data_IF_814163935925
#
_entry.id   IF_814163935925
#
_cell.length_a   1.000
_cell.length_b   1.000
_cell.length_c   1.000
_cell.angle_alpha   90.00
_cell.angle_beta   90.00
_cell.angle_gamma   90.00
#
_symmetry.space_group_name_H-M   'P 1'
#
loop_
_entity.id
_entity.type
_entity.pdbx_description
1 polymer ?
#
# COMPACT_ATOMS: atom_id res chain seq x y z
N UNK A 1 1.28 103.09 -74.67
CA UNK A 1 2.61 102.01 -74.00
C UNK A 1 2.61 101.17 -73.41
N UNK A 2 2.91 99.99 -73.77
CA UNK A 2 3.70 99.95 -74.91
C UNK A 2 5.28 99.71 -74.36
N UNK A 3 5.62 98.44 -74.87
CA UNK A 3 7.25 98.16 -74.77
C UNK A 3 7.52 96.87 -73.99
N UNK A 4 7.53 95.67 -73.67
CA UNK A 4 8.78 94.40 -74.72
C UNK A 4 10.03 94.37 -74.08
N UNK A 5 10.10 93.25 -74.44
CA UNK A 5 11.70 93.19 -75.00
C UNK A 5 12.93 92.86 -73.76
N UNK A 6 13.82 91.82 -74.33
CA UNK A 6 14.25 90.14 -75.48
C UNK A 6 15.26 89.49 -74.54
N UNK A 7 15.90 88.57 -75.50
CA UNK A 7 16.86 87.52 -76.03
C UNK A 7 18.39 87.14 -74.55
N UNK A 8 18.60 86.60 -74.67
CA UNK A 8 19.57 85.38 -75.21
C UNK A 8 20.20 84.66 -74.73
N UNK A 9 20.89 83.78 -74.65
CA UNK A 9 21.92 82.58 -75.12
C UNK A 9 22.29 81.69 -74.66
N UNK A 10 22.39 80.49 -74.89
CA UNK A 10 23.21 79.29 -75.58
C UNK A 10 24.54 79.21 -74.60
N UNK A 11 25.13 78.13 -74.82
CA UNK A 11 26.40 77.22 -74.42
C UNK A 11 26.08 76.16 -74.22
N UNK A 12 26.16 74.67 -74.48
CA UNK A 12 27.72 73.88 -74.77
C UNK A 12 28.11 73.33 -73.42
N UNK A 13 28.35 72.00 -73.19
CA UNK A 13 29.40 71.69 -73.07
C UNK A 13 28.85 70.09 -73.43
N UNK A 14 29.94 69.65 -73.98
CA UNK A 14 30.08 68.06 -73.93
C UNK A 14 30.83 67.04 -73.36
N UNK A 15 30.43 66.01 -73.41
CA UNK A 15 31.34 64.76 -73.56
C UNK A 15 30.54 63.81 -72.47
N UNK A 16 30.68 62.14 -72.23
CA UNK A 16 30.76 60.97 -71.84
C UNK A 16 30.23 60.47 -70.81
N UNK A 17 29.51 59.64 -71.31
CA UNK A 17 29.56 58.33 -70.99
C UNK A 17 29.62 57.69 -68.97
N UNK A 18 28.78 56.42 -68.87
CA UNK A 18 28.46 55.95 -68.00
C UNK A 18 27.31 55.69 -66.82
N UNK A 19 26.90 54.23 -67.19
CA UNK A 19 25.83 54.13 -66.26
C UNK A 19 25.92 54.04 -64.63
N UNK A 20 25.17 54.36 -63.82
CA UNK A 20 24.36 53.44 -62.63
C UNK A 20 23.01 53.64 -62.02
N UNK A 21 22.31 53.51 -61.62
CA UNK A 21 21.57 53.04 -60.15
C UNK A 21 20.25 54.10 -59.67
N UNK A 22 19.58 53.73 -59.08
CA UNK A 22 18.87 53.18 -58.35
C UNK A 22 17.01 53.17 -58.26
N UNK A 23 16.55 52.01 -57.66
CA UNK A 23 15.41 51.96 -56.94
C UNK A 23 15.34 51.68 -55.18
N UNK A 24 14.39 52.30 -54.88
CA UNK A 24 14.10 53.02 -53.47
C UNK A 24 13.19 51.70 -53.32
N UNK A 25 13.60 51.26 -51.89
CA UNK A 25 13.09 50.65 -50.86
C UNK A 25 13.12 49.26 -49.83
N UNK A 26 13.31 49.15 -48.82
CA UNK A 26 13.60 48.12 -47.95
C UNK A 26 12.74 47.00 -47.92
N UNK A 27 13.44 45.61 -47.84
CA UNK A 27 12.45 44.69 -47.75
C UNK A 27 12.11 44.30 -46.93
N UNK A 28 10.70 44.07 -45.89
CA UNK A 28 10.86 43.60 -44.88
C UNK A 28 11.21 42.04 -44.60
N UNK A 29 12.51 42.25 -43.33
CA UNK A 29 13.13 40.86 -43.15
C UNK A 29 12.00 39.34 -42.99
N UNK A 30 11.75 38.33 -43.83
CA UNK A 30 10.55 36.94 -43.51
C UNK A 30 11.38 36.25 -42.26
N UNK A 31 13.17 36.66 -41.87
CA UNK A 31 13.90 35.31 -40.94
C UNK A 31 12.97 35.39 -39.69
N UNK A 32 11.84 36.58 -39.31
CA UNK A 32 11.70 36.52 -37.67
C UNK A 32 10.25 35.11 -38.08
N UNK A 33 9.63 35.55 -38.84
CA UNK A 33 8.55 34.03 -39.16
C UNK A 33 8.67 32.88 -39.08
N UNK A 34 10.25 32.54 -39.48
CA UNK A 34 10.38 31.03 -39.23
C UNK A 34 11.27 30.56 -38.20
N UNK A 35 11.14 31.68 -36.90
CA UNK A 35 12.14 31.30 -35.96
C UNK A 35 10.94 31.22 -34.94
N UNK A 36 9.53 31.83 -35.30
CA UNK A 36 8.37 31.11 -34.37
C UNK A 36 7.64 30.18 -34.47
N UNK A 37 7.97 29.60 -35.84
CA UNK A 37 7.20 28.09 -35.92
C UNK A 37 8.02 27.13 -35.41
N UNK A 38 9.66 27.03 -35.58
CA UNK A 38 10.12 26.31 -35.08
C UNK A 38 10.27 26.06 -33.27
N UNK A 39 10.36 27.85 -32.97
CA UNK A 39 10.37 27.35 -31.60
C UNK A 39 8.97 27.40 -30.90
N UNK A 40 7.92 27.00 -31.45
CA UNK A 40 6.78 27.01 -30.90
C UNK A 40 6.29 25.34 -31.43
N UNK A 41 6.94 24.77 -31.96
CA UNK A 41 6.78 23.35 -32.69
C UNK A 41 7.96 22.35 -31.37
N UNK A 42 9.10 23.06 -31.26
CA UNK A 42 9.51 22.52 -30.49
C UNK A 42 9.17 22.77 -28.74
N UNK A 43 8.52 23.62 -28.34
CA UNK A 43 7.68 23.55 -26.88
C UNK A 43 6.91 23.02 -27.09
N UNK A 44 5.82 22.50 -27.81
CA UNK A 44 4.67 21.95 -28.45
C UNK A 44 4.97 20.38 -28.18
N UNK A 45 6.33 19.83 -28.60
CA UNK A 45 7.02 18.77 -28.39
C UNK A 45 7.40 18.56 -27.05
N UNK A 46 8.07 19.46 -26.43
CA UNK A 46 7.91 19.12 -25.42
C UNK A 46 7.34 18.69 -23.98
N UNK A 47 5.78 19.71 -24.38
CA UNK A 47 4.77 19.79 -23.80
C UNK A 47 4.00 18.08 -23.81
N UNK A 48 4.36 17.83 -24.78
CA UNK A 48 3.56 16.38 -25.53
C UNK A 48 4.25 15.49 -24.61
N UNK A 49 5.63 15.24 -25.11
CA UNK A 49 6.46 14.64 -24.44
C UNK A 49 6.43 14.27 -23.16
N UNK A 50 6.11 15.84 -22.01
CA UNK A 50 6.39 15.51 -20.63
C UNK A 50 4.72 14.92 -20.02
N UNK A 51 3.74 15.83 -20.85
CA UNK A 51 2.49 15.07 -20.42
C UNK A 51 2.47 13.02 -20.74
N UNK A 52 2.89 12.53 -22.39
CA UNK A 52 2.83 11.19 -22.17
C UNK A 52 3.99 10.58 -21.24
N UNK A 53 4.98 11.16 -20.58
CA UNK A 53 5.72 10.79 -19.70
C UNK A 53 5.19 11.00 -18.34
N UNK A 54 4.57 12.08 -18.18
CA UNK A 54 3.99 11.60 -17.02
C UNK A 54 2.58 10.69 -16.44
N UNK A 55 1.63 10.58 -17.60
CA UNK A 55 0.90 9.72 -17.63
C UNK A 55 1.45 8.27 -17.74
N UNK A 56 2.98 8.24 -18.08
CA UNK A 56 3.07 6.62 -18.04
C UNK A 56 3.32 6.42 -16.65
N UNK A 57 4.13 7.38 -15.75
CA UNK A 57 4.59 7.09 -14.81
C UNK A 57 3.34 7.30 -13.85
N UNK A 58 2.08 8.16 -13.85
CA UNK A 58 0.91 7.65 -13.22
C UNK A 58 -0.08 6.40 -13.45
N UNK A 59 0.07 5.97 -14.98
CA UNK A 59 -0.39 4.27 -15.12
C UNK A 59 0.92 3.61 -14.32
N UNK A 60 2.44 3.63 -14.73
CA UNK A 60 3.06 2.94 -14.12
C UNK A 60 2.92 2.97 -12.38
N UNK A 61 2.57 4.07 -11.76
CA UNK A 61 2.05 4.21 -10.49
C UNK A 61 0.44 3.59 -9.67
N UNK A 62 0.00 3.79 -10.37
CA UNK A 62 -0.75 2.73 -10.57
C UNK A 62 -1.05 1.58 -10.39
N UNK A 63 -0.38 0.83 -11.12
CA UNK A 63 0.16 -0.91 -11.61
C UNK A 63 0.92 -1.57 -10.49
N UNK A 64 1.18 -0.75 -9.60
CA UNK A 64 2.31 -0.62 -8.26
C UNK A 64 1.71 -1.49 -7.18
N UNK A 65 0.04 -1.26 -6.97
CA UNK A 65 -0.72 -2.24 -6.10
C UNK A 65 -0.70 -3.57 -7.35
N UNK A 66 0.45 -4.59 -7.29
CA UNK A 66 0.34 -5.61 -7.70
C UNK A 66 -0.21 -6.68 -6.76
N UNK A 67 -1.88 -6.45 -7.55
CA UNK A 67 -2.94 -7.74 -6.80
C UNK A 67 -1.83 -8.96 -6.93
N UNK A 68 -1.44 -8.86 -6.24
CA UNK A 68 -0.76 -10.59 -6.12
C UNK A 68 -1.71 -11.81 -6.01
N UNK A 69 -2.42 -12.70 -6.74
CA UNK A 69 -3.49 -13.61 -6.83
C UNK A 69 -3.35 -14.05 -5.65
N UNK A 70 -4.15 -14.16 -4.90
CA UNK A 70 -4.26 -15.48 -3.17
C UNK A 70 -3.82 -16.42 -3.90
N UNK A 71 -2.79 -16.91 -3.19
CA UNK A 71 -2.05 -18.50 -3.13
C UNK A 71 -3.42 -19.29 -3.08
N UNK A 72 -3.64 -20.26 -4.23
CA UNK A 72 -4.64 -21.33 -3.75
C UNK A 72 -4.39 -22.07 -3.31
N UNK A 73 -5.48 -22.55 -2.34
CA UNK A 73 -5.20 -23.59 -0.93
C UNK A 73 -5.38 -24.59 -1.71
N UNK A 74 -5.28 -25.81 -1.29
CA UNK A 74 -5.41 -26.75 -1.47
C UNK A 74 -6.79 -27.43 -0.59
N UNK A 75 -7.56 -26.31 0.22
CA UNK A 75 -8.88 -26.79 0.28
C UNK A 75 -10.10 -26.07 -0.50
N UNK A 76 -10.89 -26.29 -0.31
CA UNK A 76 -12.00 -25.54 -0.23
C UNK A 76 -12.33 -23.87 0.39
N UNK A 77 -12.81 -23.51 0.00
CA UNK A 77 -13.37 -22.11 0.36
C UNK A 77 -13.83 -22.30 1.24
N UNK A 78 -13.81 -21.43 2.32
CA UNK A 78 -14.32 -21.64 3.75
C UNK A 78 -16.16 -20.38 3.87
N UNK A 79 -17.18 -21.00 4.09
CA UNK A 79 -17.89 -19.86 4.44
C UNK A 79 -17.64 -18.91 5.24
N UNK A 80 -17.84 -17.48 4.66
CA UNK A 80 -17.94 -16.69 6.12
C UNK A 80 -19.59 -16.83 6.72
N UNK A 81 -19.33 -15.87 7.85
CA UNK A 81 -20.96 -15.79 8.67
C UNK A 81 -20.51 -14.60 8.98
N UNK A 82 -21.62 -14.40 9.70
CA UNK A 82 -21.77 -13.07 10.58
C UNK A 82 -22.01 -13.53 12.22
N UNK A 83 -21.25 -12.66 13.25
CA UNK A 83 -21.32 -13.08 14.70
C UNK A 83 -20.82 -11.91 14.74
N UNK A 84 -21.72 -11.48 16.21
CA UNK A 84 -21.73 -10.49 17.13
C UNK A 84 -20.59 -10.72 18.15
N UNK A 85 -19.63 -10.07 18.79
CA UNK A 85 -18.89 -10.31 19.94
C UNK A 85 -19.77 -10.11 21.21
N UNK A 86 -19.72 -11.42 21.91
CA UNK A 86 -19.95 -11.35 23.55
C UNK A 86 -19.15 -11.64 24.07
N UNK A 87 -19.24 -11.22 25.33
CA UNK A 87 -18.31 -10.85 26.60
C UNK A 87 -18.11 -12.78 26.38
N UNK A 88 -16.86 -13.25 26.81
CA UNK A 88 -16.71 -14.61 27.10
C UNK A 88 -15.58 -14.62 28.73
N UNK A 89 -16.02 -14.86 29.30
CA UNK A 89 -15.01 -14.69 31.05
C UNK A 89 -14.23 -16.15 31.25
N UNK A 90 -14.35 -17.08 30.39
CA UNK A 90 -13.70 -18.06 30.13
C UNK A 90 -12.27 -17.99 29.06
N UNK A 91 -12.01 -16.97 28.33
CA UNK A 91 -11.33 -16.32 27.47
C UNK A 91 -10.45 -14.53 28.12
N UNK A 92 -11.57 -14.74 29.31
CA UNK A 92 -10.86 -13.14 30.13
C UNK A 92 -9.18 -13.91 29.98
N UNK A 93 -8.22 -12.59 30.91
CA UNK A 93 -7.16 -12.89 31.01
C UNK A 93 -7.43 -13.09 32.81
N UNK A 94 -6.75 -14.08 33.00
CA UNK A 94 -6.91 -14.16 34.39
C UNK A 94 -5.20 -15.04 35.05
N UNK A 95 -4.94 -14.47 35.58
CA UNK A 95 -3.53 -15.05 36.03
C UNK A 95 -3.20 -16.49 36.10
N UNK A 96 -1.76 -16.97 36.00
CA UNK A 96 -1.36 -18.22 35.51
C UNK A 96 -2.09 -19.18 36.42
N UNK A 97 -3.24 -19.53 35.56
CA UNK A 97 -3.35 -21.22 35.84
C UNK A 97 -5.23 -21.35 35.95
N UNK A 98 -5.89 -20.17 35.46
CA UNK A 98 -7.38 -20.13 35.20
C UNK A 98 -7.27 -20.00 33.19
N UNK A 99 -8.71 -20.40 33.01
CA UNK A 99 -8.32 -20.21 31.59
C UNK A 99 -7.77 -21.70 30.50
N UNK A 100 -6.91 -22.34 31.27
CA UNK A 100 -5.91 -22.93 30.36
C UNK A 100 -6.64 -24.11 29.53
N UNK A 101 -7.65 -24.58 30.40
CA UNK A 101 -8.62 -25.54 29.55
C UNK A 101 -9.63 -25.12 28.13
N UNK A 102 -9.89 -24.01 28.49
CA UNK A 102 -10.77 -23.10 26.96
C UNK A 102 -10.06 -22.50 25.81
N UNK A 103 -8.71 -22.21 26.71
CA UNK A 103 -7.43 -21.95 25.67
C UNK A 103 -7.15 -23.12 24.98
N UNK A 104 -6.37 -24.02 25.61
CA UNK A 104 -6.02 -25.30 24.54
C UNK A 104 -7.38 -25.79 24.32
N UNK A 105 -8.89 -25.81 24.16
CA UNK A 105 -10.09 -25.76 23.06
C UNK A 105 -9.96 -25.06 21.77
N UNK A 106 -9.43 -24.08 21.97
CA UNK A 106 -9.34 -23.61 20.40
C UNK A 106 -8.35 -23.45 19.44
N UNK A 107 -7.44 -24.75 19.98
CA UNK A 107 -6.46 -25.54 19.22
C UNK A 107 -6.47 -26.69 18.83
N UNK A 108 -7.41 -27.57 17.35
CA UNK A 108 -7.93 -28.53 17.16
C UNK A 108 -6.32 -29.56 17.47
N UNK A 109 -6.55 -30.78 17.16
CA UNK A 109 -5.49 -31.54 17.25
C UNK A 109 -4.68 -31.32 16.49
N UNK A 110 -3.14 -31.62 16.55
CA UNK A 110 -2.09 -30.95 15.88
C UNK A 110 -1.69 -29.72 15.37
N UNK A 111 -2.56 -28.61 16.47
CA UNK A 111 -2.06 -27.46 16.54
C UNK A 111 -2.50 -26.49 15.74
N UNK A 112 -3.30 -27.03 14.07
CA UNK A 112 -3.77 -26.30 12.96
C UNK A 112 -2.82 -26.38 12.19
N UNK A 113 -1.60 -27.09 12.41
CA UNK A 113 -0.65 -27.27 11.40
C UNK A 113 -1.07 -28.68 10.55
N UNK A 114 -1.04 -28.51 8.98
CA UNK A 114 -1.52 -28.84 7.93
C UNK A 114 -0.63 -29.38 7.46
N UNK A 115 -1.11 -30.90 6.67
CA UNK A 115 -0.03 -31.33 5.85
C UNK A 115 -0.34 -31.37 4.28
N UNK A 116 0.25 -31.13 3.78
CA UNK A 116 -0.04 -30.78 1.61
C UNK A 116 0.92 -31.75 1.15
N UNK A 117 0.03 -32.24 0.29
CA UNK A 117 0.60 -33.05 -0.68
C UNK A 117 1.07 -32.16 -1.86
N UNK A 118 1.48 -32.80 -2.29
CA UNK A 118 2.45 -31.83 -3.36
C UNK A 118 2.29 -30.07 -3.94
N UNK A 119 2.61 -29.38 -2.15
CA UNK A 119 2.73 -28.32 -2.05
C UNK A 119 2.87 -27.21 -3.61
N UNK A 120 3.99 -27.61 -3.95
CA UNK A 120 4.31 -26.71 -5.79
C UNK A 120 3.27 -26.68 -6.92
N UNK A 121 2.12 -27.76 -6.55
CA UNK A 121 0.53 -27.51 -7.26
C UNK A 121 -0.07 -26.34 -6.64
N UNK A 122 -0.26 -25.86 -5.12
CA UNK A 122 -0.39 -24.56 -4.68
C UNK A 122 0.27 -23.59 -4.59
N UNK A 123 1.41 -23.34 -5.47
CA UNK A 123 2.36 -22.55 -5.60
C UNK A 123 2.97 -21.92 -4.22
N UNK A 124 2.75 -23.20 -2.61
CA UNK A 124 3.52 -22.49 -1.71
C UNK A 124 5.11 -22.96 -1.95
N UNK A 125 5.71 -22.28 -0.75
CA UNK A 125 7.05 -21.78 -0.16
C UNK A 125 7.92 -23.81 -0.29
N UNK A 126 8.72 -23.86 -0.17
CA UNK A 126 9.09 -25.05 0.37
C UNK A 126 9.04 -25.04 2.13
N UNK A 127 8.87 -26.11 3.37
CA UNK A 127 8.66 -26.19 4.06
C UNK A 127 8.75 -27.44 4.46
N UNK A 128 8.93 -27.82 5.97
CA UNK A 128 9.08 -29.03 6.73
C UNK A 128 8.61 -30.31 5.87
N UNK A 129 9.46 -31.25 5.60
CA UNK A 129 8.87 -32.27 5.56
C UNK A 129 7.79 -33.39 6.29
N UNK A 130 6.95 -33.62 6.00
CA UNK A 130 6.39 -34.66 6.34
C UNK A 130 7.12 -35.50 6.38
N UNK A 131 7.13 -36.66 7.76
CA UNK A 131 7.87 -37.90 8.26
C UNK A 131 7.20 -38.89 7.63
N UNK A 132 5.83 -38.87 7.33
CA UNK A 132 5.14 -40.53 7.03
C UNK A 132 4.38 -40.08 5.77
N UNK A 133 5.23 -38.95 4.64
CA UNK A 133 4.58 -38.53 3.51
C UNK A 133 5.96 -38.11 3.17
N UNK A 134 6.92 -38.70 2.18
CA UNK A 134 7.88 -37.67 1.44
C UNK A 134 7.09 -37.02 0.35
N UNK A 135 6.19 -36.86 -0.24
CA UNK A 135 5.48 -35.76 -0.99
C UNK A 135 4.32 -34.86 -0.74
N UNK A 136 4.74 -35.00 0.83
CA UNK A 136 4.01 -34.00 1.27
C UNK A 136 5.20 -32.93 1.96
N UNK A 137 4.13 -31.94 2.37
CA UNK A 137 5.21 -31.05 3.75
C UNK A 137 4.24 -29.85 4.94
N UNK A 138 4.32 -30.14 5.97
CA UNK A 138 3.84 -29.62 6.62
C UNK A 138 3.70 -27.80 6.83
N UNK A 139 2.70 -27.16 7.20
CA UNK A 139 2.49 -26.08 6.85
C UNK A 139 1.38 -25.89 8.47
N UNK A 140 1.89 -24.10 8.80
CA UNK A 140 1.08 -23.85 9.84
C UNK A 140 -0.37 -22.83 9.62
N UNK A 141 -1.69 -22.99 10.20
CA UNK A 141 -2.01 -21.98 9.63
C UNK A 141 -2.35 -20.75 10.69
N UNK A 142 -2.17 -19.68 9.64
CA UNK A 142 -2.01 -18.22 10.14
C UNK A 142 -3.04 -17.79 11.37
N UNK A 143 -4.37 -18.41 11.19
CA UNK A 143 -5.25 -17.83 12.19
C UNK A 143 -4.87 -18.78 13.84
N UNK A 144 -4.41 -19.98 13.68
CA UNK A 144 -4.03 -20.75 14.88
C UNK A 144 -2.80 -20.21 15.14
N UNK A 145 -2.13 -19.99 14.38
CA UNK A 145 -0.43 -19.41 14.85
C UNK A 145 -1.15 -18.20 15.16
N UNK A 146 -1.72 -17.17 14.73
CA UNK A 146 -1.72 -16.05 15.73
C UNK A 146 -2.88 -16.19 17.48
N UNK A 147 -3.56 -17.53 17.28
CA UNK A 147 -4.07 -17.82 18.44
C UNK A 147 -2.87 -18.74 19.32
N UNK A 148 -1.91 -18.96 18.89
CA UNK A 148 -1.00 -19.60 19.63
C UNK A 148 -0.43 -18.69 20.41
N UNK A 149 0.20 -17.31 19.40
CA UNK A 149 1.03 -16.34 19.76
C UNK A 149 0.33 -15.34 21.10
N UNK A 150 -0.62 -15.13 20.63
CA UNK A 150 -1.80 -14.37 21.70
C UNK A 150 -1.80 -15.56 23.36
N UNK A 151 -2.05 -16.68 22.87
CA UNK A 151 -2.45 -17.12 24.19
C UNK A 151 -0.84 -17.35 25.32
N UNK A 152 0.41 -17.38 24.33
CA UNK A 152 1.40 -16.99 24.79
C UNK A 152 1.96 -15.96 25.18
N UNK A 153 1.32 -15.30 25.27
CA UNK A 153 1.50 -13.48 25.83
C UNK A 153 0.62 -13.51 26.74
N UNK A 154 -0.56 -13.90 26.81
CA UNK A 154 -1.48 -14.31 27.61
C UNK A 154 -0.78 -14.75 29.44
N UNK A 155 0.15 -16.09 28.72
CA UNK A 155 0.89 -16.72 29.85
C UNK A 155 1.81 -16.03 30.12
N UNK A 156 2.55 -15.44 29.29
CA UNK A 156 3.63 -14.35 29.97
C UNK A 156 3.56 -13.24 30.89
N UNK A 157 2.70 -12.57 30.28
CA UNK A 157 2.22 -11.50 30.94
C UNK A 157 1.48 -12.37 32.43
N UNK A 158 0.66 -13.35 32.50
CA UNK A 158 0.39 -13.57 34.11
C UNK A 158 1.79 -14.12 34.45
N UNK A 159 2.83 -14.38 34.23
CA UNK A 159 4.03 -14.77 34.54
C UNK A 159 4.56 -13.66 35.27
N UNK A 160 4.93 -12.68 34.33
CA UNK A 160 5.37 -11.33 34.84
C UNK A 160 4.54 -10.88 36.38
N UNK A 161 2.90 -10.60 36.23
CA UNK A 161 2.10 -10.33 37.28
C UNK A 161 2.38 -10.95 38.38
N UNK A 162 2.34 -12.13 38.36
CA UNK A 162 2.54 -12.87 39.58
C UNK A 162 3.67 -13.09 40.16
N UNK A 163 4.92 -12.56 39.77
CA UNK A 163 5.85 -12.17 40.44
C UNK A 163 5.83 -10.60 40.86
N UNK A 164 5.21 -9.77 40.14
CA UNK A 164 5.14 -8.43 40.08
C UNK A 164 4.64 -7.94 41.87
N UNK A 165 3.70 -8.53 42.38
CA UNK A 165 2.73 -8.24 43.50
C UNK A 165 2.58 -6.80 43.44
N UNK A 166 1.48 -6.35 43.10
CA UNK A 166 0.61 -5.42 42.94
C UNK A 166 1.21 -4.01 42.66
N UNK A 167 2.02 -3.59 41.64
CA UNK A 167 2.31 -2.46 41.22
C UNK A 167 1.68 -1.91 39.70
N UNK A 168 1.20 -3.10 38.74
CA UNK A 168 0.20 -2.77 38.37
C UNK A 168 -1.10 -2.11 37.74
N UNK A 169 -1.96 -1.93 38.98
CA UNK A 169 -3.28 -1.85 39.34
C UNK A 169 -4.02 -0.88 38.45
N UNK A 170 -3.24 0.51 38.10
CA UNK A 170 -3.84 1.64 37.22
C UNK A 170 -3.46 1.03 36.12
N UNK A 171 -2.93 -0.05 35.51
CA UNK A 171 -2.87 -0.43 34.05
C UNK A 171 -3.98 -1.30 33.38
N UNK A 172 -4.49 -1.65 34.63
CA UNK A 172 -5.59 -2.81 34.22
C UNK A 172 -7.26 -2.44 34.13
N UNK A 173 -7.38 -0.86 34.95
CA UNK A 173 -8.68 -0.48 35.28
C UNK A 173 -8.71 0.89 34.52
N UNK A 174 -10.27 0.47 33.56
CA UNK A 174 -10.99 1.38 32.85
C UNK A 174 -12.65 1.33 33.44
N UNK A 175 -13.25 2.48 34.23
CA UNK A 175 -14.11 2.59 34.88
C UNK A 175 -15.51 1.53 33.74
N UNK A 176 -15.13 1.85 32.54
CA UNK A 176 -16.08 1.54 31.40
C UNK A 176 -16.31 0.04 31.07
N UNK A 177 -15.33 -0.82 31.60
CA UNK A 177 -15.16 -1.84 31.49
C UNK A 177 -15.62 -2.52 32.73
N UNK A 178 -15.78 -2.04 33.54
CA UNK A 178 -16.76 -2.71 35.21
C UNK A 178 -17.79 -3.88 34.99
N UNK A 179 -16.97 -4.75 35.30
CA UNK A 179 -16.38 -5.56 36.36
C UNK A 179 -14.90 -6.02 36.36
N UNK A 180 -14.63 -5.87 34.66
CA UNK A 180 -13.69 -6.85 34.18
C UNK A 180 -12.61 -5.29 33.90
N UNK A 181 -11.09 -6.17 33.78
CA UNK A 181 -9.82 -5.47 33.82
C UNK A 181 -10.16 -5.18 31.85
N UNK A 182 -9.37 -3.67 31.50
CA UNK A 182 -9.01 -3.80 30.39
C UNK A 182 -8.13 -4.80 29.61
N UNK A 183 -7.53 -5.78 30.58
CA UNK A 183 -6.34 -6.55 29.69
C UNK A 183 -7.26 -7.37 30.06
N UNK A 184 -8.60 -8.11 30.46
CA UNK A 184 -9.55 -9.71 30.31
C UNK A 184 -10.02 -9.03 29.06
N UNK A 185 -10.87 -8.17 28.95
CA UNK A 185 -11.79 -7.92 27.61
C UNK A 185 -11.16 -8.24 26.67
N UNK A 186 -9.41 -7.17 26.70
CA UNK A 186 -8.28 -7.20 25.68
C UNK A 186 -8.40 -8.61 24.72
N UNK A 187 -8.03 -9.50 25.45
CA UNK A 187 -7.85 -10.80 25.08
C UNK A 187 -8.65 -11.80 24.69
N UNK A 188 -10.26 -12.01 24.65
CA UNK A 188 -11.49 -12.11 24.90
C UNK A 188 -11.49 -11.18 23.33
N UNK A 189 -11.23 -10.23 22.97
CA UNK A 189 -11.70 -9.14 21.71
C UNK A 189 -10.92 -9.80 20.80
N UNK A 190 -9.76 -9.42 21.08
CA UNK A 190 -8.59 -10.22 19.96
C UNK A 190 -8.34 -11.48 19.33
N UNK A 191 -8.91 -12.40 20.43
CA UNK A 191 -9.29 -13.87 20.28
C UNK A 191 -10.47 -14.16 19.46
N UNK A 192 -11.28 -13.55 19.46
CA UNK A 192 -12.36 -13.23 19.01
C UNK A 192 -12.26 -12.68 17.43
N UNK A 193 -11.77 -11.54 17.26
CA UNK A 193 -11.09 -11.09 16.20
C UNK A 193 -10.54 -11.77 15.18
N UNK A 194 -9.41 -12.68 15.44
CA UNK A 194 -8.58 -13.61 15.18
C UNK A 194 -9.30 -14.63 14.46
N UNK A 195 -10.14 -15.19 14.61
CA UNK A 195 -10.98 -16.12 14.42
C UNK A 195 -12.25 -15.81 13.50
N UNK A 196 -12.73 -14.39 13.75
CA UNK A 196 -13.59 -13.41 13.12
C UNK A 196 -13.09 -13.30 10.92
N UNK A 197 -11.70 -12.84 11.77
CA UNK A 197 -10.88 -12.78 10.07
C UNK A 197 -10.64 -14.08 9.45
N UNK A 198 -10.30 -15.24 10.32
CA UNK A 198 -10.11 -16.74 9.73
C UNK A 198 -9.21 -16.47 8.41
N UNK A 199 -7.79 -16.06 8.87
CA UNK A 199 -6.60 -15.60 8.04
C UNK A 199 -6.16 -17.49 7.83
N UNK A 200 -6.12 -18.40 6.49
CA UNK A 200 -6.27 -19.82 6.19
C UNK A 200 -4.90 -19.89 5.22
N UNK A 201 -4.01 -18.49 5.53
CA UNK A 201 -2.96 -18.64 4.92
C UNK A 201 -2.09 -19.99 5.24
N UNK A 202 -1.32 -20.20 4.82
CA UNK A 202 -0.40 -21.38 4.93
C UNK A 202 1.25 -20.83 4.97
N UNK A 203 1.26 -21.12 6.35
CA UNK A 203 2.72 -20.34 6.78
C UNK A 203 3.89 -21.70 6.68
N UNK A 204 4.89 -21.35 5.91
CA UNK A 204 6.02 -22.92 5.42
C UNK A 204 7.11 -22.43 7.13
N UNK A 205 7.67 -23.18 6.83
CA UNK A 205 8.95 -23.31 8.02
C UNK A 205 10.35 -22.23 7.60
N UNK A 206 10.74 -21.57 8.81
CA UNK A 206 12.15 -20.67 8.66
C UNK A 206 13.01 -20.90 7.88
N UNK A 207 12.80 -22.64 8.40
CA UNK A 207 14.41 -23.54 7.44
C UNK A 207 13.40 -24.54 7.36
N UNK A 208 14.03 -25.18 5.94
CA UNK A 208 13.57 -26.32 5.17
C UNK A 208 14.33 -27.41 5.96
N UNK A 209 13.29 -28.11 6.01
CA UNK A 209 13.92 -29.16 7.44
C UNK A 209 13.63 -28.79 8.83
N UNK A 210 13.81 -28.13 9.61
CA UNK A 210 13.28 -27.84 10.79
C UNK A 210 11.92 -27.57 10.90
N UNK A 211 11.37 -28.02 11.85
CA UNK A 211 9.85 -27.53 12.79
C UNK A 211 10.03 -26.18 12.93
N UNK A 212 9.06 -25.27 12.67
CA UNK A 212 9.13 -24.06 13.02
C UNK A 212 8.65 -22.97 12.41
N UNK A 213 7.68 -22.25 12.55
CA UNK A 213 6.89 -21.30 11.32
C UNK A 213 6.89 -19.77 12.40
N UNK A 214 7.31 -18.94 11.87
CA UNK A 214 7.62 -17.71 12.48
C UNK A 214 6.45 -17.12 11.45
N UNK A 215 5.98 -17.11 10.30
CA UNK A 215 4.66 -16.83 9.44
C UNK A 215 5.41 -15.76 8.56
N UNK A 216 6.84 -14.98 8.08
CA UNK A 216 6.92 -14.47 7.62
C UNK A 216 7.40 -15.40 5.70
N UNK A 217 7.46 -14.22 5.26
CA UNK A 217 7.42 -14.48 3.95
C UNK A 217 6.27 -15.39 3.59
N UNK A 218 4.95 -15.46 4.31
CA UNK A 218 3.38 -15.88 3.59
C UNK A 218 2.74 -15.17 2.88
N UNK A 219 2.03 -15.44 1.90
CA UNK A 219 1.14 -14.29 1.52
C UNK A 219 0.11 -14.15 2.28
N UNK A 220 -1.07 -13.24 2.53
CA UNK A 220 -1.68 -13.38 3.03
C UNK A 220 -3.30 -12.36 2.67
N UNK A 221 -4.25 -12.61 2.97
CA UNK A 221 -5.48 -12.18 2.02
C UNK A 221 -6.11 -10.60 3.01
N UNK A 222 -5.67 -10.13 3.14
CA UNK A 222 -6.04 -8.73 3.95
C UNK A 222 -6.98 -7.56 3.38
N UNK A 223 -7.64 -7.13 4.11
CA UNK A 223 -8.64 -5.50 3.72
C UNK A 223 -7.06 -4.54 3.69
N UNK A 224 -7.42 -3.72 2.36
CA UNK A 224 -6.65 -2.97 2.06
C UNK A 224 -6.28 -1.55 3.78
N UNK A 225 -5.19 -1.85 3.72
CA UNK A 225 -4.94 -0.86 5.23
C UNK A 225 -5.19 0.52 4.52
N UNK A 226 -4.42 1.25 3.38
CA UNK A 226 -4.54 2.19 3.52
C UNK A 226 -5.97 3.16 3.02
N UNK A 227 -6.66 1.80 2.46
CA UNK A 227 -8.23 2.33 2.51
C UNK A 227 -8.76 2.36 3.50
N UNK A 228 -8.71 1.46 4.51
CA UNK A 228 -9.30 1.66 6.10
C UNK A 228 -8.90 3.11 6.71
N UNK A 229 -7.81 2.87 6.45
CA UNK A 229 -6.80 4.38 7.17
C UNK A 229 -7.96 5.82 7.24
N UNK A 230 -7.90 5.76 5.41
CA UNK A 230 -8.18 6.45 5.05
C UNK A 230 -9.86 7.22 5.37
N UNK A 231 -10.78 5.73 5.40
CA UNK A 231 -12.08 6.32 5.79
C UNK A 231 -12.07 6.41 7.45
N UNK A 232 -10.83 6.17 8.58
CA UNK A 232 -11.48 6.39 9.67
C UNK A 232 -10.91 7.91 9.89
N UNK A 233 -9.93 8.53 8.92
CA UNK A 233 -9.52 9.80 8.97
C UNK A 233 -10.20 10.62 8.81
N UNK A 234 -11.34 10.44 7.46
CA UNK A 234 -12.29 11.27 6.96
C UNK A 234 -13.54 11.62 7.58
N UNK A 235 -13.77 10.35 8.75
CA UNK A 235 -15.11 9.70 9.92
C UNK A 235 -14.20 10.88 11.48
N UNK A 236 -13.53 11.19 11.61
CA UNK A 236 -13.07 10.91 13.09
C UNK A 236 -13.58 12.03 13.86
N UNK A 237 -14.44 11.14 15.08
CA UNK A 237 -14.64 11.63 15.91
C UNK A 237 -14.02 13.11 16.50
N UNK A 238 -14.29 14.35 16.39
CA UNK A 238 -14.00 15.40 17.17
C UNK A 238 -14.03 15.51 18.36
N UNK A 239 -12.77 15.39 19.38
CA UNK A 239 -13.38 15.36 20.89
C UNK A 239 -12.61 16.87 21.21
N UNK A 240 -12.83 17.73 20.51
CA UNK A 240 -12.76 18.86 20.76
C UNK A 240 -13.91 19.63 21.28
N UNK A 241 -14.85 19.20 21.25
CA UNK A 241 -16.05 19.55 21.61
C UNK A 241 -16.38 18.97 22.98
N UNK A 242 -15.81 18.80 23.90
CA UNK A 242 -16.18 18.51 25.42
C UNK A 242 -16.16 19.90 26.18
N UNK A 243 -17.28 20.47 26.45
CA UNK A 243 -17.49 21.41 27.29
C UNK A 243 -17.63 20.79 28.66
#
# INVERSE_FOLDING_TARGET
MSYSRIQDEFSEDSASDGKREVPIWPSRSSAHFFSYRSLFGATLALWIATSIALGWVIVKKGERHENHAATPLPFPSVPSRVVTFDIDSRFHYTAAGSGTPAWSGLMPNGGGIVSVEQPQKYLLAASYKNRNDSDAEVYSTSMFHQLHCLNSIRVRLGTLEGFMNDTTAGLHQRDVFAPESHVDHCFDYLRQAIMCAGDLSLEHSVVPDQFGFNGWGTSHQCSDWKSMWDIAEDHQYDQSVEQ
#
